data_IF_695063966664
#
_entry.id   IF_695063966664
#
_cell.length_a   1.000
_cell.length_b   1.000
_cell.length_c   1.000
_cell.angle_alpha   90.00
_cell.angle_beta   90.00
_cell.angle_gamma   90.00
#
_symmetry.space_group_name_H-M   'P 1'
#
loop_
_entity.id
_entity.type
_entity.pdbx_description
1 polymer ?
#
# COMPACT_ATOMS: atom_id res chain seq x y z
N UNK A 1 3.01 0.25 -15.92
CA UNK A 1 3.64 0.93 -14.76
C UNK A 1 3.87 -0.35 -13.67
N UNK A 2 5.08 0.03 -12.84
CA UNK A 2 5.34 -0.79 -12.36
C UNK A 2 6.36 -0.76 -11.11
N UNK A 3 6.26 -0.90 -9.67
CA UNK A 3 7.14 -0.42 -8.47
C UNK A 3 8.34 -1.41 -8.70
N UNK A 4 9.95 -0.56 -8.46
CA UNK A 4 10.90 -1.25 -8.16
C UNK A 4 11.48 -0.63 -6.99
N UNK A 5 13.00 -1.77 -6.85
CA UNK A 5 13.00 -1.17 -5.67
C UNK A 5 15.22 -0.86 -5.77
N UNK A 6 15.67 0.10 -5.38
CA UNK A 6 17.06 0.37 -5.45
C UNK A 6 17.78 0.05 -4.13
N UNK A 7 18.51 -0.70 -3.96
CA UNK A 7 19.07 -0.82 -2.49
C UNK A 7 20.40 -0.19 -2.36
N UNK A 8 20.74 0.38 -1.07
CA UNK A 8 22.16 0.57 -0.48
C UNK A 8 22.49 0.76 0.56
N UNK A 9 23.66 0.58 1.08
CA UNK A 9 24.30 0.43 2.50
C UNK A 9 24.20 1.50 3.02
N UNK A 10 24.14 2.35 2.54
CA UNK A 10 23.58 4.40 3.38
C UNK A 10 22.34 5.14 2.73
N UNK A 11 21.77 5.69 3.85
CA UNK A 11 20.92 6.81 3.30
C UNK A 11 21.02 6.96 2.09
N UNK A 12 21.99 7.97 2.03
CA UNK A 12 22.62 9.14 0.96
C UNK A 12 22.86 8.04 -0.39
N UNK A 13 23.34 6.90 -0.54
CA UNK A 13 23.65 5.93 -1.63
C UNK A 13 25.14 5.59 -1.56
N UNK A 14 25.80 5.32 -3.06
CA UNK A 14 24.62 5.08 -3.78
C UNK A 14 23.39 3.61 -3.86
N UNK A 15 22.86 3.87 -4.54
CA UNK A 15 21.43 3.05 -4.89
C UNK A 15 21.65 1.89 -6.08
N UNK A 16 21.89 0.86 -5.85
CA UNK A 16 21.80 -0.35 -7.03
C UNK A 16 20.38 -0.57 -7.00
N UNK A 17 20.13 -0.51 -8.79
CA UNK A 17 18.25 -1.03 -8.55
C UNK A 17 18.91 -2.70 -8.97
N UNK A 18 17.78 -3.17 -8.36
CA UNK A 18 17.61 -4.72 -8.17
C UNK A 18 17.28 -5.41 -9.82
N UNK A 19 17.09 -4.49 -10.81
CA UNK A 19 16.88 -4.44 -12.12
C UNK A 19 15.64 -5.44 -13.00
N UNK A 20 14.62 -5.31 -12.00
CA UNK A 20 13.56 -5.88 -11.88
C UNK A 20 12.21 -5.23 -10.78
N UNK A 21 11.42 -5.38 -11.42
CA UNK A 21 10.14 -5.16 -10.20
C UNK A 21 9.54 -6.04 -9.65
N UNK A 22 9.43 -5.38 -8.30
CA UNK A 22 8.45 -6.68 -7.41
C UNK A 22 7.12 -6.57 -7.63
N UNK A 23 6.74 -4.73 -8.05
CA UNK A 23 5.22 -5.64 -8.40
C UNK A 23 4.82 -4.63 -10.37
N UNK A 24 3.82 -5.22 -10.92
CA UNK A 24 4.14 -4.61 -12.38
C UNK A 24 2.27 -5.23 -12.69
N UNK A 25 1.71 -4.81 -13.31
CA UNK A 25 0.43 -4.77 -13.81
C UNK A 25 0.06 -6.12 -14.34
N UNK A 26 1.12 -6.58 -14.76
CA UNK A 26 0.90 -8.63 -14.82
C UNK A 26 0.26 -8.81 -13.44
N UNK A 27 0.42 -8.76 -12.20
CA UNK A 27 -0.30 -8.59 -11.00
C UNK A 27 -1.61 -8.33 -10.73
N UNK A 28 -1.35 -6.82 -10.98
CA UNK A 28 -2.66 -5.75 -10.72
C UNK A 28 -3.53 -5.70 -11.41
N UNK A 29 -3.17 -5.88 -12.96
CA UNK A 29 -4.10 -5.46 -13.65
C UNK A 29 -5.06 -6.93 -14.14
N UNK A 30 -5.20 -8.00 -13.62
CA UNK A 30 -5.46 -9.29 -13.83
C UNK A 30 -6.82 -8.99 -14.76
N UNK A 31 -6.26 -9.50 -16.34
CA UNK A 31 -7.03 -9.53 -17.45
C UNK A 31 -7.62 -8.32 -17.96
N UNK A 32 -6.62 -7.27 -18.24
CA UNK A 32 -6.76 -6.55 -19.05
C UNK A 32 -5.52 -5.35 -19.25
N UNK A 33 -5.24 -5.52 -20.87
CA UNK A 33 -3.77 -4.82 -20.68
C UNK A 33 -3.80 -3.43 -20.78
N UNK A 34 -4.86 -2.99 -19.48
CA UNK A 34 -4.86 -1.24 -19.92
C UNK A 34 -3.75 -0.70 -19.14
N UNK A 35 -2.90 0.28 -19.74
CA UNK A 35 -1.77 1.11 -19.28
C UNK A 35 -2.59 1.36 -17.76
N UNK A 36 -2.72 1.50 -16.99
CA UNK A 36 -3.44 1.41 -16.10
C UNK A 36 -2.56 2.33 -14.81
N UNK A 37 -2.69 3.43 -14.62
CA UNK A 37 -1.65 4.02 -13.67
C UNK A 37 -1.50 3.39 -12.04
N UNK A 38 -2.07 2.59 -12.12
CA UNK A 38 -2.39 1.51 -10.84
C UNK A 38 -1.29 1.17 -9.92
N UNK A 39 0.03 1.27 -10.34
CA UNK A 39 1.23 0.54 -9.72
C UNK A 39 1.98 1.96 -9.53
N UNK A 40 1.59 3.09 -8.91
CA UNK A 40 2.24 4.59 -8.41
C UNK A 40 2.23 4.54 -6.23
N UNK A 41 3.06 5.18 -6.09
CA UNK A 41 2.78 5.80 -4.38
C UNK A 41 3.44 4.94 -3.33
N UNK A 42 4.11 3.85 -3.54
CA UNK A 42 4.51 2.38 -2.64
C UNK A 42 4.77 3.41 -1.26
N UNK A 43 3.92 3.07 -0.06
CA UNK A 43 4.16 3.00 0.62
C UNK A 43 4.92 2.02 1.70
N UNK A 44 5.65 1.35 2.52
CA UNK A 44 6.49 0.44 3.06
C UNK A 44 5.78 0.51 4.91
N UNK A 45 4.91 -0.75 5.48
CA UNK A 45 4.74 -0.45 7.44
C UNK A 45 5.26 -1.88 7.44
N UNK A 46 5.94 -2.20 8.47
CA UNK A 46 6.54 -2.79 8.95
C UNK A 46 6.59 -2.82 10.73
N UNK A 47 6.08 -3.94 11.11
CA UNK A 47 5.76 -4.41 12.57
C UNK A 47 5.52 -5.67 12.79
N UNK A 48 6.00 -6.13 14.26
CA UNK A 48 6.06 -7.40 15.10
C UNK A 48 4.52 -7.87 15.20
N UNK A 49 4.12 -8.78 14.73
CA UNK A 49 3.26 -9.51 15.84
C UNK A 49 3.40 -9.60 17.21
N UNK A 50 1.93 -10.52 18.26
CA UNK A 50 2.05 -10.68 19.20
C UNK A 50 3.04 -11.52 19.88
N UNK A 51 3.32 -12.35 18.59
CA UNK A 51 4.73 -13.30 18.70
C UNK A 51 5.91 -13.17 18.24
N UNK A 52 6.18 -11.63 18.37
CA UNK A 52 7.16 -11.30 17.84
C UNK A 52 8.05 -11.49 16.33
N UNK A 53 7.26 -12.14 15.31
CA UNK A 53 6.98 -12.15 14.08
C UNK A 53 7.00 -10.69 13.11
N UNK A 54 7.97 -10.83 12.54
CA UNK A 54 8.17 -9.34 12.04
C UNK A 54 7.34 -9.41 10.71
N UNK A 55 6.09 -9.09 10.23
CA UNK A 55 5.58 -8.36 8.71
C UNK A 55 6.10 -7.13 8.16
N UNK A 56 6.04 -7.52 7.19
CA UNK A 56 6.66 -6.49 5.84
C UNK A 56 5.19 -6.02 4.55
N UNK A 57 4.81 -5.25 4.92
CA UNK A 57 3.51 -4.64 3.82
C UNK A 57 3.90 -3.63 3.37
N UNK A 58 3.67 -3.59 1.95
CA UNK A 58 3.89 -2.68 0.91
C UNK A 58 2.10 -2.76 0.59
N UNK A 59 1.80 -1.10 0.03
CA UNK A 59 0.65 -0.81 -0.24
C UNK A 59 1.11 0.54 -1.18
N UNK A 60 0.09 0.10 -1.77
CA UNK A 60 0.49 1.46 -3.13
C UNK A 60 -0.56 1.70 -4.42
N UNK A 61 -1.18 2.33 -4.94
CA UNK A 61 -2.24 2.57 -5.99
C UNK A 61 -2.68 3.72 -6.41
N UNK A 62 -3.12 4.01 -7.78
CA UNK A 62 -4.13 5.03 -8.27
C UNK A 62 -5.24 4.60 -8.97
N UNK A 63 -6.35 4.92 -8.21
CA UNK A 63 -8.22 4.66 -8.30
C UNK A 63 -8.25 3.78 -7.32
N UNK A 64 -7.21 2.84 -7.38
CA UNK A 64 -7.36 1.09 -6.46
C UNK A 64 -6.63 1.34 -5.66
N UNK A 65 -6.96 0.31 -4.38
CA UNK A 65 -5.36 0.60 -3.43
C UNK A 65 -5.32 -0.77 -3.53
N UNK A 66 -4.32 -1.32 -3.55
CA UNK A 66 -3.35 -2.45 -3.51
C UNK A 66 -2.74 -2.95 -2.08
N UNK A 67 -2.36 -3.91 -1.59
CA UNK A 67 -1.42 -4.37 -0.40
C UNK A 67 -1.34 -5.43 -0.85
N UNK A 68 0.24 -6.03 -0.54
CA UNK A 68 0.88 -7.33 0.03
C UNK A 68 1.58 -7.67 0.92
N UNK A 69 1.94 -8.77 1.44
CA UNK A 69 3.34 -8.80 2.24
C UNK A 69 4.09 -9.04 1.52
N UNK A 70 5.81 -8.55 2.07
CA UNK A 70 7.04 -8.98 1.65
C UNK A 70 7.78 -10.05 1.80
N UNK A 71 8.46 -10.77 1.76
CA UNK A 71 9.46 -11.66 2.32
C UNK A 71 10.30 -10.61 2.80
N UNK A 72 10.96 -11.74 3.28
CA UNK A 72 12.30 -10.83 4.50
C UNK A 72 13.42 -10.12 3.47
N UNK A 73 13.89 -10.38 2.09
CA UNK A 73 14.31 -9.69 1.45
C UNK A 73 14.00 -8.22 1.21
N UNK A 74 12.58 -7.59 1.59
CA UNK A 74 12.09 -6.43 1.29
C UNK A 74 11.99 -6.02 -0.72
N UNK A 75 12.07 -7.43 -1.29
CA UNK A 75 12.46 -7.01 -2.70
C UNK A 75 11.75 -8.31 -2.86
N UNK A 76 10.53 -8.76 -2.52
CA UNK A 76 9.85 -9.93 -3.64
C UNK A 76 8.61 -10.10 -2.51
N UNK A 77 7.52 -10.19 -3.16
CA UNK A 77 6.34 -10.44 -3.06
C UNK A 77 6.20 -12.10 -2.17
N UNK A 78 5.10 -12.11 -0.94
CA UNK A 78 5.51 -13.42 -0.32
C UNK A 78 3.94 -14.22 -0.50
N UNK A 79 4.45 -15.17 -1.18
CA UNK A 79 3.78 -16.34 -1.81
C UNK A 79 2.79 -16.88 -0.54
N UNK A 80 2.02 -16.39 -0.14
CA UNK A 80 0.78 -16.85 0.73
C UNK A 80 0.43 -18.02 1.16
N UNK A 81 0.11 -18.88 -0.09
CA UNK A 81 -0.12 -19.95 -0.07
C UNK A 81 0.57 -20.92 -0.84
N UNK A 82 2.31 -20.77 -0.42
CA UNK A 82 2.99 -21.55 -1.12
C UNK A 82 3.47 -22.31 -2.73
N UNK A 83 2.17 -21.81 -3.72
CA UNK A 83 2.43 -23.07 -4.66
C UNK A 83 3.28 -22.27 -5.76
N UNK A 84 4.31 -21.34 -5.40
CA UNK A 84 5.41 -20.88 -6.12
C UNK A 84 4.74 -19.58 -7.32
N UNK A 85 3.30 -18.85 -7.39
CA UNK A 85 3.17 -18.16 -8.11
C UNK A 85 3.02 -16.70 -7.53
N UNK A 86 2.99 -15.93 -7.57
CA UNK A 86 1.92 -14.59 -7.20
C UNK A 86 1.37 -14.78 -7.68
N UNK A 87 0.11 -14.50 -7.24
CA UNK A 87 -1.02 -13.81 -7.44
C UNK A 87 -1.64 -13.08 -7.01
N UNK A 88 -2.70 -11.78 -7.66
CA UNK A 88 -3.52 -10.69 -7.29
C UNK A 88 -5.03 -10.67 -7.75
N UNK A 89 -5.49 -9.67 -7.19
CA UNK A 89 -6.89 -9.24 -7.75
C UNK A 89 -7.43 -9.16 -6.53
N UNK A 90 -9.11 -8.89 -6.83
CA UNK A 90 -10.31 -8.85 -5.49
C UNK A 90 -10.79 -10.04 -5.42
N UNK A 91 -10.74 -10.49 -6.08
CA UNK A 91 -12.26 -11.80 -6.13
C UNK A 91 -11.25 -13.17 -6.12
N UNK A 92 -9.61 -12.82 -5.76
CA UNK A 92 -8.76 -14.05 -5.90
C UNK A 92 -8.91 -14.64 -4.64
N UNK A 93 -9.35 -15.91 -4.04
CA UNK A 93 -9.13 -16.76 -2.83
C UNK A 93 -7.50 -16.65 -2.66
N UNK A 94 -7.31 -16.30 -1.16
CA UNK A 94 -5.62 -16.47 -1.11
C UNK A 94 -4.50 -15.61 -2.24
N UNK A 95 -5.26 -14.44 -2.53
CA UNK A 95 -4.63 -13.90 -3.58
C UNK A 95 -3.14 -13.27 -2.70
N UNK A 96 -1.83 -13.34 -3.21
CA UNK A 96 -0.84 -12.62 -2.54
C UNK A 96 -0.86 -11.26 -2.32
N UNK A 97 -1.32 -10.30 -3.68
CA UNK A 97 -1.63 -9.15 -3.88
C UNK A 97 -3.16 -8.81 -3.80
N UNK A 98 -3.59 -8.44 -2.47
CA UNK A 98 -5.28 -8.09 -2.38
C UNK A 98 -5.36 -6.70 -3.31
N UNK A 99 -6.02 -7.08 -4.11
CA UNK A 99 -6.69 -5.38 -4.10
C UNK A 99 -8.17 -5.05 -3.10
N UNK A 100 -8.09 -3.78 -2.18
CA UNK A 100 -8.56 -3.56 -1.89
C UNK A 100 -10.21 -2.91 -1.93
N UNK A 101 -11.14 -3.38 -2.11
CA UNK A 101 -11.94 -1.81 -2.23
C UNK A 101 -12.00 -0.85 -1.61
N UNK A 102 -12.32 0.30 -2.45
CA UNK A 102 -11.80 1.85 -1.77
C UNK A 102 -12.20 2.12 -0.73
N UNK A 103 -11.46 2.73 0.05
CA UNK A 103 -12.48 2.86 0.92
C UNK A 103 -13.34 3.95 1.60
N UNK A 104 -14.86 3.84 2.07
CA UNK A 104 -16.01 4.78 1.74
C UNK A 104 -15.04 6.54 1.89
N UNK A 105 -15.39 6.94 0.32
CA UNK A 105 -14.85 8.54 -0.02
C UNK A 105 -14.12 8.32 -0.72
N UNK A 106 -13.51 9.44 -2.00
CA UNK A 106 -13.39 8.74 -2.81
C UNK A 106 -11.64 8.49 -2.72
N UNK A 107 -11.24 7.31 -2.91
CA UNK A 107 -9.80 7.38 -3.15
C UNK A 107 -9.20 6.96 -4.32
N UNK A 108 -8.00 8.21 -4.22
CA UNK A 108 -7.66 8.52 -5.49
C UNK A 108 -6.24 7.73 -5.72
N UNK A 109 -5.00 8.55 -4.54
CA UNK A 109 -3.32 7.74 -4.57
C UNK A 109 -3.15 7.95 -3.55
N UNK A 110 -1.82 7.91 -3.21
CA UNK A 110 -0.87 8.62 -2.27
C UNK A 110 -1.09 7.68 -0.97
N UNK A 111 -1.25 6.61 -0.95
CA UNK A 111 -1.50 5.59 0.64
C UNK A 111 -0.17 5.86 0.80
N UNK A 112 -0.47 5.73 2.57
CA UNK A 112 0.35 5.94 3.64
C UNK A 112 -0.40 5.30 4.81
N UNK A 113 0.61 4.33 5.58
CA UNK A 113 -0.02 3.28 6.17
C UNK A 113 0.46 3.95 7.60
N UNK A 114 -0.31 3.62 8.90
CA UNK A 114 0.41 3.92 10.13
C UNK A 114 -0.76 3.58 11.08
N UNK A 115 -0.05 3.30 12.76
CA UNK A 115 -0.53 3.02 13.20
C UNK A 115 0.35 3.82 15.12
N UNK A 116 -0.85 3.64 15.80
CA UNK A 116 -0.04 4.32 17.35
C UNK A 116 0.60 3.42 17.65
N UNK A 117 1.78 4.40 18.70
CA UNK A 117 2.28 3.73 19.26
C UNK A 117 2.15 4.04 20.80
N UNK A 118 2.80 2.95 21.88
CA UNK A 118 2.64 3.75 22.60
C UNK A 118 3.66 3.93 23.74
N UNK A 119 4.25 4.66 25.05
CA UNK A 119 5.91 5.33 25.48
C UNK A 119 6.97 3.81 25.31
N UNK A 120 6.21 2.55 24.85
CA UNK A 120 7.30 1.70 24.80
C UNK A 120 7.75 1.49 23.74
N UNK A 121 7.18 1.96 22.50
CA UNK A 121 7.13 1.77 21.16
C UNK A 121 5.80 0.75 21.11
N UNK A 122 5.32 -0.10 21.72
CA UNK A 122 4.03 -0.85 20.86
C UNK A 122 3.13 -0.76 20.29
N UNK A 123 2.92 -1.03 19.15
CA UNK A 123 1.54 -0.71 18.36
C UNK A 123 0.22 -0.93 19.10
N UNK A 124 -0.62 0.05 18.95
CA UNK A 124 -2.17 -0.90 19.32
C UNK A 124 -2.76 0.04 19.02
N UNK A 125 -3.92 -0.23 18.80
CA UNK A 125 -5.32 0.22 17.98
C UNK A 125 -5.62 0.04 16.41
N UNK A 126 -6.41 0.69 15.88
CA UNK A 126 -6.64 0.30 14.28
C UNK A 126 -5.20 1.02 13.48
N UNK A 127 -5.18 0.39 12.64
CA UNK A 127 -4.56 0.99 11.10
C UNK A 127 -5.04 2.26 10.89
N UNK A 128 -4.28 3.00 10.22
CA UNK A 128 -4.74 4.07 9.70
C UNK A 128 -4.21 4.25 7.67
N UNK A 129 -5.24 3.74 7.27
CA UNK A 129 -4.27 4.27 5.65
C UNK A 129 -4.73 5.85 5.54
N UNK A 130 -4.20 7.25 5.17
CA UNK A 130 -3.88 8.63 4.72
C UNK A 130 -3.84 8.13 3.23
N UNK A 131 -4.31 9.29 2.56
CA UNK A 131 -4.48 9.31 1.01
C UNK A 131 -5.06 10.33 0.80
N UNK A 132 -4.75 10.89 -0.75
CA UNK A 132 -5.23 11.65 -1.27
C UNK A 132 -6.67 10.69 -1.60
N UNK A 133 -7.62 12.22 -1.62
CA UNK A 133 -9.39 11.72 -1.87
C UNK A 133 -10.01 12.95 -2.96
N UNK A 134 -10.30 12.31 -3.94
CA UNK A 134 -11.53 12.93 -4.86
C UNK A 134 -10.57 13.68 -6.32
N UNK A 135 -11.18 14.61 -6.70
CA UNK A 135 -11.02 15.32 -7.77
C UNK A 135 -10.38 16.64 -6.62
N UNK A 136 -8.82 16.98 -7.21
CA UNK A 136 -8.62 17.95 -6.59
C UNK A 136 -7.79 17.68 -4.83
N UNK A 137 -7.94 15.94 -4.82
CA UNK A 137 -6.99 15.96 -3.92
C UNK A 137 -6.99 16.52 -2.96
N UNK A 138 -8.05 16.26 -1.97
CA UNK A 138 -8.17 16.56 -0.39
C UNK A 138 -7.07 15.67 0.69
N UNK A 139 -7.44 15.50 1.46
CA UNK A 139 -6.57 14.04 2.40
C UNK A 139 -7.45 13.55 3.22
N UNK A 140 -7.73 12.60 3.17
CA UNK A 140 -8.53 11.95 4.12
C UNK A 140 -7.78 10.49 4.76
N UNK A 141 -8.73 9.87 5.39
CA UNK A 141 -8.34 8.86 6.00
C UNK A 141 -9.34 7.62 6.51
N UNK A 142 -9.05 6.37 6.34
CA UNK A 142 -9.90 5.16 6.94
C UNK A 142 -8.69 4.43 7.33
N UNK A 143 -9.90 3.46 8.62
CA UNK A 143 -9.25 2.72 9.23
C UNK A 143 -9.90 1.26 9.26
N UNK A 144 -8.66 -0.21 9.47
CA UNK A 144 -8.90 -1.00 9.61
C UNK A 144 -8.53 -1.95 10.76
N UNK A 145 -8.50 -2.61 11.31
CA UNK A 145 -7.68 -4.16 12.21
C UNK A 145 -7.01 -4.97 11.66
N UNK A 146 -7.52 -5.00 10.61
CA UNK A 146 -6.40 -6.18 9.65
C UNK A 146 -6.03 -5.76 8.61
N UNK A 147 -4.49 -5.63 8.18
CA UNK A 147 -4.26 -4.69 6.88
C UNK A 147 -4.43 -5.54 5.48
N UNK A 148 -4.28 -7.00 5.70
CA UNK A 148 -4.41 -8.02 4.83
C UNK A 148 -6.02 -8.12 4.44
N UNK A 149 -6.46 -8.83 5.62
CA UNK A 149 -8.01 -9.27 5.86
C UNK A 149 -9.46 -8.23 5.58
N UNK A 150 -9.21 -7.07 6.76
CA UNK A 150 -10.29 -6.14 7.08
C UNK A 150 -10.84 -5.07 6.05
N UNK A 151 -11.64 -4.82 6.69
CA UNK A 151 -12.31 -3.99 5.78
C UNK A 151 -12.35 -2.43 6.07
N UNK A 152 -11.85 -1.63 5.15
CA UNK A 152 -11.53 -0.35 5.47
C UNK A 152 -12.67 0.80 5.96
N UNK A 153 -12.92 1.08 6.61
CA UNK A 153 -13.87 2.06 7.56
C UNK A 153 -13.48 3.26 7.00
N UNK A 154 -14.12 4.48 6.20
CA UNK A 154 -14.01 5.50 6.16
C UNK A 154 -14.03 6.57 7.23
N UNK A 155 -12.97 7.14 7.45
CA UNK A 155 -12.84 7.77 9.02
C UNK A 155 -13.89 9.56 8.71
N UNK A 156 -12.79 10.16 7.84
CA UNK A 156 -12.96 11.51 7.26
C UNK A 156 -11.88 12.18 6.65
N UNK A 157 -12.62 13.19 5.88
CA UNK A 157 -11.26 14.07 5.28
C UNK A 157 -10.87 14.94 6.00
N UNK A 158 -9.81 15.13 6.18
CA UNK A 158 -8.69 16.04 7.40
C UNK A 158 -8.84 17.19 6.64
N UNK A 159 -8.27 17.48 5.29
CA UNK A 159 -7.95 18.79 4.64
C UNK A 159 -8.27 18.71 3.54
N UNK A 160 -8.78 19.77 3.04
CA UNK A 160 -9.39 19.99 1.32
C UNK A 160 -8.70 21.07 1.06
N UNK A 161 -7.64 21.37 -0.41
CA UNK A 161 -7.00 22.39 -1.25
C UNK A 161 -8.55 23.18 -0.85
N UNK A 162 -7.35 24.53 -0.76
CA UNK A 162 -8.42 25.83 -1.26
C UNK A 162 -8.54 25.51 -2.65
N UNK A 163 -10.00 26.14 -2.78
CA UNK A 163 -10.22 26.61 -4.22
C UNK A 163 -9.46 26.98 -4.82
N UNK A 164 -8.74 27.98 -4.61
CA UNK A 164 -8.01 29.60 -5.13
C UNK A 164 -6.37 28.63 -5.39
N UNK A 165 -5.98 27.46 -4.86
CA UNK A 165 -4.56 26.82 -5.25
C UNK A 165 -4.79 25.97 -6.14
N UNK A 166 -3.67 25.96 -7.02
CA UNK A 166 -3.81 25.12 -8.24
C UNK A 166 -2.66 23.74 -7.79
N UNK A 167 -2.44 23.59 -6.53
CA UNK A 167 -2.14 22.52 -5.56
C UNK A 167 -2.82 21.49 -6.18
N UNK A 168 -2.61 20.29 -6.79
CA UNK A 168 -3.54 19.33 -7.03
C UNK A 168 -2.76 18.13 -5.95
N UNK A 169 -1.29 18.38 -5.22
CA UNK A 169 -1.27 17.41 -4.35
C UNK A 169 -0.87 18.27 -3.00
N UNK A 170 -1.13 17.42 -1.91
CA UNK A 170 -0.57 18.09 -0.67
C UNK A 170 0.38 17.06 -0.08
#
# INVERSE_FOLDING_TARGET
QSIGVAVSDSPTGPFEDIGKPIVSGKVTDIGTESSTWNDIDPTVWIENDENGVEHRYLAWGNGNFYICELNDDMISVKDQNGDGKITGGKSVKNADVIQKDSPEGPYTEAPWLYRRQDENGNYYGKYYLFYASGWREGMAYSTTDDLMNGQWEFGKEIARPNVTSNTNHM
#
